data_IF_367964640427
#
_entry.id   IF_367964640427
#
_cell.length_a   1.000
_cell.length_b   1.000
_cell.length_c   1.000
_cell.angle_alpha   90.00
_cell.angle_beta   90.00
_cell.angle_gamma   90.00
#
_symmetry.space_group_name_H-M   'P 1'
#
loop_
_entity.id
_entity.type
_entity.pdbx_description
1 polymer ?
#
# COMPACT_ATOMS: atom_id res chain seq x y z
N UNK A 1 -12.39 -34.22 -30.95
CA UNK A 1 -11.70 -33.07 -30.89
C UNK A 1 -11.84 -32.52 -29.28
N UNK A 2 -10.70 -32.79 -28.83
CA UNK A 2 -10.80 -32.66 -27.34
C UNK A 2 -9.24 -32.19 -26.97
N UNK A 3 -8.55 -31.47 -27.81
CA UNK A 3 -6.95 -31.01 -27.26
C UNK A 3 -7.28 -29.35 -27.16
N UNK A 4 -8.46 -28.88 -27.56
CA UNK A 4 -8.44 -27.34 -27.61
C UNK A 4 -8.85 -26.87 -26.37
N UNK A 5 -9.37 -27.55 -25.30
CA UNK A 5 -9.69 -26.82 -24.36
C UNK A 5 -8.82 -26.92 -23.25
N UNK A 6 -7.62 -27.94 -23.18
CA UNK A 6 -6.49 -27.96 -22.35
C UNK A 6 -5.52 -26.54 -22.59
N UNK A 7 -5.64 -26.23 -23.92
CA UNK A 7 -5.05 -24.75 -24.04
C UNK A 7 -5.47 -23.47 -23.17
N UNK A 8 -6.63 -23.61 -23.09
CA UNK A 8 -7.69 -22.46 -22.10
C UNK A 8 -7.21 -22.19 -20.61
N UNK A 9 -7.20 -23.41 -20.10
CA UNK A 9 -7.48 -23.56 -19.02
C UNK A 9 -5.47 -23.34 -18.87
N UNK A 10 -4.58 -23.45 -19.58
CA UNK A 10 -3.44 -23.35 -18.99
C UNK A 10 -2.82 -21.67 -19.46
N UNK A 11 -3.88 -21.19 -20.36
CA UNK A 11 -4.02 -19.26 -20.30
C UNK A 11 -4.77 -18.72 -19.14
N UNK A 12 -5.24 -19.35 -18.78
CA UNK A 12 -6.08 -18.33 -17.74
C UNK A 12 -5.34 -18.67 -16.23
N UNK A 13 -4.44 -20.03 -16.48
CA UNK A 13 -3.48 -19.87 -14.91
C UNK A 13 -1.96 -19.63 -15.11
N UNK A 14 -1.82 -18.93 -16.39
CA UNK A 14 -0.70 -17.83 -16.58
C UNK A 14 -0.90 -16.41 -16.23
N UNK A 15 -2.24 -16.08 -16.45
CA UNK A 15 -2.55 -14.61 -16.35
C UNK A 15 -3.07 -14.49 -15.14
N UNK A 16 -3.17 -15.15 -14.09
CA UNK A 16 -3.42 -15.04 -12.95
C UNK A 16 -1.20 -15.26 -12.31
N UNK A 17 -1.02 -15.80 -13.13
CA UNK A 17 0.71 -15.70 -12.52
C UNK A 17 1.17 -13.47 -13.05
N UNK A 18 0.73 -12.92 -12.90
CA UNK A 18 1.20 -11.60 -12.17
C UNK A 18 1.26 -11.64 -10.70
N UNK A 19 2.55 -12.20 -10.56
CA UNK A 19 2.22 -11.59 -8.63
C UNK A 19 1.99 -10.56 -8.94
N UNK A 20 1.40 -9.91 -7.99
CA UNK A 20 0.45 -8.78 -7.46
C UNK A 20 2.01 -8.34 -7.39
N UNK A 21 3.24 -8.07 -8.34
CA UNK A 21 3.81 -7.03 -7.53
C UNK A 21 3.37 -5.95 -7.19
N UNK A 22 3.52 -6.10 -5.41
CA UNK A 22 3.21 -5.69 -4.45
C UNK A 22 4.01 -3.84 -4.57
N UNK A 23 3.47 -2.85 -5.51
CA UNK A 23 3.92 -1.91 -5.73
C UNK A 23 3.15 -1.05 -5.77
N UNK A 24 3.73 -0.54 -4.40
CA UNK A 24 3.13 0.85 -3.07
C UNK A 24 2.99 2.08 -4.52
N UNK A 25 1.69 2.36 -3.98
CA UNK A 25 1.37 3.83 -4.94
C UNK A 25 2.48 4.70 -5.01
N UNK A 26 2.74 5.50 -5.76
CA UNK A 26 3.56 6.54 -5.41
C UNK A 26 3.33 7.57 -4.74
N UNK A 27 2.21 7.92 -4.10
CA UNK A 27 1.87 8.36 -2.92
C UNK A 27 1.71 7.56 -1.55
N UNK A 28 2.06 6.27 -2.24
CA UNK A 28 2.12 5.48 -0.57
C UNK A 28 3.59 5.62 -0.29
N UNK A 29 4.65 5.09 -1.36
CA UNK A 29 6.02 5.37 -1.19
C UNK A 29 6.10 6.58 -0.78
N UNK A 30 5.61 7.73 -0.92
CA UNK A 30 5.70 9.28 -1.03
C UNK A 30 5.82 9.66 0.72
N UNK A 31 4.51 8.73 1.04
CA UNK A 31 4.04 9.05 2.82
C UNK A 31 5.01 8.32 3.19
N UNK A 32 5.46 7.24 3.11
CA UNK A 32 6.40 6.22 3.83
C UNK A 32 7.62 7.10 4.14
N UNK A 33 8.21 7.71 2.68
CA UNK A 33 9.43 8.67 2.49
C UNK A 33 9.68 9.76 4.04
N UNK A 34 8.34 9.95 4.59
CA UNK A 34 8.48 10.98 5.55
C UNK A 34 8.30 10.74 6.63
N UNK A 35 7.68 9.29 6.89
CA UNK A 35 7.54 8.49 8.34
C UNK A 35 9.16 7.71 8.71
N UNK A 36 9.59 7.88 9.84
CA UNK A 36 10.65 7.21 10.55
C UNK A 36 10.49 6.53 11.59
N UNK A 37 11.16 5.91 12.88
CA UNK A 37 10.73 5.43 14.17
C UNK A 37 10.10 6.18 14.62
N UNK A 38 10.26 7.48 14.72
CA UNK A 38 9.43 8.49 15.66
C UNK A 38 8.22 8.74 14.99
N UNK A 39 6.84 8.76 16.04
CA UNK A 39 5.50 8.61 15.73
C UNK A 39 5.38 10.23 14.63
N UNK A 40 4.92 10.49 14.01
CA UNK A 40 4.59 11.46 13.10
C UNK A 40 3.02 11.75 13.64
N UNK A 41 2.42 12.77 13.71
CA UNK A 41 0.96 13.30 13.85
C UNK A 41 0.30 13.16 12.54
N UNK A 42 -0.84 12.93 12.36
CA UNK A 42 -1.36 12.69 10.77
C UNK A 42 -1.82 15.07 10.35
N UNK A 43 -1.88 15.35 10.86
CA UNK A 43 -1.88 16.98 10.85
C UNK A 43 -0.60 17.69 10.21
N UNK A 44 0.29 16.88 10.80
CA UNK A 44 1.81 17.86 10.24
C UNK A 44 2.06 16.88 9.05
N UNK A 45 1.66 15.54 8.85
CA UNK A 45 1.66 14.81 7.54
C UNK A 45 1.03 15.45 6.72
N UNK A 46 0.05 15.72 7.23
CA UNK A 46 -1.43 16.72 5.98
C UNK A 46 -1.14 17.72 5.37
N UNK A 47 0.00 18.94 6.12
CA UNK A 47 0.21 19.81 6.39
C UNK A 47 1.85 19.50 4.81
N UNK A 48 2.80 18.33 5.62
CA UNK A 48 3.54 18.55 4.73
C UNK A 48 3.32 17.79 3.21
N UNK A 49 2.86 16.86 2.98
CA UNK A 49 2.41 16.38 2.29
C UNK A 49 1.64 17.17 1.27
N UNK A 50 1.31 18.20 2.17
CA UNK A 50 0.06 19.05 1.20
C UNK A 50 -1.31 18.46 0.21
N UNK A 51 -2.28 17.23 1.11
CA UNK A 51 -3.04 16.35 0.76
C UNK A 51 -3.81 16.35 1.58
N UNK A 52 -5.24 16.17 1.21
CA UNK A 52 -6.58 16.26 1.88
C UNK A 52 -6.37 15.05 3.04
N UNK A 53 -6.72 15.66 4.36
CA UNK A 53 -6.49 14.46 5.60
C UNK A 53 -8.09 13.73 5.22
N UNK A 54 -8.92 13.34 4.35
CA UNK A 54 -9.40 12.05 4.29
C UNK A 54 -8.42 11.11 2.92
N UNK A 55 -8.39 11.83 2.41
CA UNK A 55 -7.15 10.88 1.34
C UNK A 55 -6.02 10.42 2.02
N UNK A 56 -5.71 11.34 3.13
CA UNK A 56 -4.24 10.89 3.68
C UNK A 56 -4.26 9.58 5.09
N UNK A 57 -5.63 10.04 5.46
CA UNK A 57 -6.09 8.60 6.43
C UNK A 57 -6.33 7.54 5.66
N UNK A 58 -7.10 7.44 4.12
CA UNK A 58 -7.37 6.45 3.08
C UNK A 58 -6.13 5.87 3.50
N UNK A 59 -4.97 6.02 3.06
CA UNK A 59 -3.78 5.87 2.55
C UNK A 59 -2.89 4.97 4.09
N UNK A 60 -3.05 5.82 4.97
CA UNK A 60 -2.19 5.32 6.16
C UNK A 60 -2.97 3.99 6.54
N UNK A 61 -4.28 4.35 6.59
CA UNK A 61 -5.16 2.82 7.39
C UNK A 61 -4.79 1.60 6.13
N UNK A 62 -4.51 1.70 4.93
CA UNK A 62 -3.77 0.76 3.63
C UNK A 62 -2.71 0.26 4.36
N UNK A 63 -1.81 1.40 4.57
CA UNK A 63 -0.37 1.36 4.72
C UNK A 63 -0.21 0.52 6.27
N UNK A 64 -1.24 0.55 7.28
CA UNK A 64 -1.26 -0.04 8.27
C UNK A 64 -1.41 -1.77 8.69
N UNK A 65 -3.00 -2.05 7.59
CA UNK A 65 -3.54 -3.25 7.34
C UNK A 65 -2.04 -4.07 6.61
N UNK A 66 -1.49 -3.22 5.75
CA UNK A 66 -0.31 -4.02 4.90
C UNK A 66 0.92 -3.96 5.88
N UNK A 67 0.93 -3.33 7.42
CA UNK A 67 1.80 -3.60 8.07
C UNK A 67 3.32 -2.83 7.71
N UNK A 68 2.96 -1.74 6.96
CA UNK A 68 4.25 -0.60 7.00
C UNK A 68 4.36 0.29 7.46
N UNK A 69 3.18 0.44 8.55
CA UNK A 69 3.06 1.81 9.56
C UNK A 69 2.42 1.21 11.10
N UNK A 70 2.54 1.40 11.63
CA UNK A 70 2.53 1.52 13.24
C UNK A 70 1.34 2.64 13.44
N UNK A 71 0.31 2.79 13.95
CA UNK A 71 -0.39 4.20 14.91
C UNK A 71 -0.03 3.53 16.23
N UNK A 72 0.71 4.42 16.41
CA UNK A 72 1.47 5.08 18.09
C UNK A 72 1.28 5.68 18.98
N UNK A 73 0.92 6.48 20.13
CA UNK A 73 1.11 7.25 20.83
C UNK A 73 0.48 9.01 20.09
N UNK A 74 -0.80 8.17 19.26
CA UNK A 74 -1.33 9.31 18.41
C UNK A 74 -1.04 9.88 17.31
N UNK A 75 0.59 8.89 16.77
CA UNK A 75 0.91 9.83 15.17
C UNK A 75 1.39 7.97 14.81
N UNK A 76 2.04 8.06 13.59
CA UNK A 76 2.29 6.98 12.84
C UNK A 76 4.00 7.05 12.66
N UNK A 77 4.17 6.19 12.58
CA UNK A 77 5.78 5.46 12.75
C UNK A 77 5.79 3.70 11.57
N UNK A 78 7.18 3.87 11.09
CA UNK A 78 7.77 2.95 10.24
C UNK A 78 7.53 1.61 11.44
N UNK A 79 6.75 0.45 11.00
CA UNK A 79 7.21 -0.72 10.88
C UNK A 79 8.89 -0.84 11.37
N UNK A 80 9.34 -1.55 12.55
CA UNK A 80 10.64 -1.43 12.84
C UNK A 80 11.19 -3.14 12.51
#
# INVERSE_FOLDING_TARGET
MLQELGSLAQFQLMAQKQPAADTLSPAKKHILNHLGAEPMVADLLCTTLGVEVSVLLAQLVELEIDRYIVSEAGGYSLVG
#
